data_IF_926535518747
#
_entry.id   IF_926535518747
#
_cell.length_a   1.000
_cell.length_b   1.000
_cell.length_c   1.000
_cell.angle_alpha   90.00
_cell.angle_beta   90.00
_cell.angle_gamma   90.00
#
_symmetry.space_group_name_H-M   'P 1'
#
loop_
_entity.id
_entity.type
_entity.pdbx_description
1 polymer ?
#
# COMPACT_ATOMS: atom_id res chain seq x y z
N UNK A 1 4.86 9.74 11.84
CA UNK A 1 5.40 8.96 13.12
C UNK A 1 5.67 7.33 12.24
N UNK A 2 7.09 6.69 12.51
CA UNK A 2 7.40 6.08 11.64
C UNK A 2 6.50 4.53 11.35
N UNK A 3 6.10 3.94 10.55
CA UNK A 3 5.29 2.76 10.36
C UNK A 3 5.95 1.62 10.90
N UNK A 4 7.19 1.26 11.46
CA UNK A 4 7.49 0.40 12.22
C UNK A 4 7.75 0.51 13.24
N UNK A 5 7.60 1.92 13.98
CA UNK A 5 7.63 2.35 15.31
C UNK A 5 5.76 2.23 15.82
N UNK A 6 4.77 2.51 14.75
CA UNK A 6 3.98 1.87 15.48
C UNK A 6 2.81 0.68 15.09
N UNK A 7 4.04 -0.11 14.51
CA UNK A 7 3.78 -1.43 14.28
C UNK A 7 4.04 -2.30 15.58
N UNK A 8 5.43 -1.80 16.13
CA UNK A 8 6.00 -2.32 17.49
C UNK A 8 5.08 -2.11 18.66
N UNK A 9 4.52 -1.07 18.41
CA UNK A 9 3.19 -0.67 19.96
C UNK A 9 2.46 -1.49 19.69
N UNK A 10 1.56 -2.19 18.82
CA UNK A 10 0.71 -2.95 17.54
C UNK A 10 1.10 -4.02 18.74
N UNK A 11 2.04 -4.76 18.52
CA UNK A 11 2.62 -6.13 19.29
C UNK A 11 2.12 -6.21 20.68
N UNK A 12 1.97 -5.27 21.58
CA UNK A 12 1.76 -5.57 22.87
C UNK A 12 0.27 -5.75 23.09
N UNK A 13 -0.76 -5.74 21.85
CA UNK A 13 -2.08 -6.10 21.75
C UNK A 13 -2.04 -7.54 21.96
N UNK A 14 -1.24 -8.16 22.10
CA UNK A 14 -0.88 -9.78 21.65
C UNK A 14 -0.88 -10.56 23.21
N UNK A 15 -0.32 -9.53 23.83
CA UNK A 15 -0.66 -9.48 25.50
C UNK A 15 -2.15 -8.89 26.18
N UNK A 16 -3.24 -9.86 25.52
CA UNK A 16 -4.56 -9.65 26.13
C UNK A 16 -4.78 -8.48 25.96
N UNK A 17 -4.67 -8.09 25.18
CA UNK A 17 -5.23 -6.58 24.38
C UNK A 17 -6.88 -6.96 23.58
N UNK A 18 -6.68 -8.45 22.48
CA UNK A 18 -7.58 -9.13 21.84
C UNK A 18 -7.77 -10.25 22.48
N UNK A 19 -8.85 -11.03 22.06
CA UNK A 19 -8.80 -12.08 22.73
C UNK A 19 -7.79 -13.35 21.57
N UNK A 20 -7.89 -14.25 22.33
CA UNK A 20 -6.83 -15.21 21.70
C UNK A 20 -7.97 -15.97 20.24
N UNK A 21 -6.78 -16.69 19.48
CA UNK A 21 -8.01 -17.25 18.46
C UNK A 21 -7.35 -18.62 18.26
N UNK A 22 -8.18 -19.39 17.35
CA UNK A 22 -8.08 -20.84 17.51
C UNK A 22 -6.85 -21.15 16.85
N UNK A 23 -6.09 -22.03 17.22
CA UNK A 23 -4.82 -22.79 17.46
C UNK A 23 -4.42 -22.46 15.86
N UNK A 24 -3.50 -21.92 15.43
CA UNK A 24 -3.09 -22.07 14.18
C UNK A 24 -3.21 -20.52 13.33
N UNK A 25 -4.07 -19.62 13.92
CA UNK A 25 -4.37 -18.57 13.65
C UNK A 25 -3.49 -17.27 14.08
N UNK A 26 -3.46 -16.27 13.02
CA UNK A 26 -2.63 -14.82 13.96
C UNK A 26 -4.14 -14.22 13.88
N UNK A 27 -3.91 -13.28 14.65
CA UNK A 27 -4.70 -11.66 14.73
C UNK A 27 -3.92 -10.99 13.81
N UNK A 28 -4.53 -10.29 12.73
CA UNK A 28 -3.67 -8.83 11.87
C UNK A 28 -5.05 -7.71 11.88
N UNK A 29 -4.02 -6.37 12.45
CA UNK A 29 -4.82 -5.25 12.08
C UNK A 29 -6.03 -5.42 10.78
N UNK A 30 -7.20 -4.78 10.58
CA UNK A 30 -7.66 -5.34 9.36
C UNK A 30 -8.47 -3.78 9.36
N UNK A 31 -9.18 -3.05 10.37
CA UNK A 31 -9.85 -1.68 9.56
C UNK A 31 -9.29 -1.06 11.04
N UNK A 32 -9.57 0.52 10.83
CA UNK A 32 -8.98 1.43 11.27
C UNK A 32 -10.19 2.65 11.33
N UNK A 33 -10.71 2.89 12.15
CA UNK A 33 -11.14 4.33 12.84
C UNK A 33 -11.15 5.10 13.54
N UNK A 34 -11.23 6.61 12.94
CA UNK A 34 -11.09 7.94 13.97
C UNK A 34 -9.20 8.00 13.91
N UNK A 35 -8.83 7.92 13.21
CA UNK A 35 -7.22 8.07 13.03
C UNK A 35 -7.00 9.39 13.00
N UNK A 36 -6.34 10.21 13.98
CA UNK A 36 -5.84 10.88 13.54
C UNK A 36 -4.23 11.39 14.55
N UNK A 37 -3.17 11.74 13.27
CA UNK A 37 -2.01 11.81 13.93
C UNK A 37 -1.77 13.58 14.03
N UNK A 38 -1.21 13.86 15.49
CA UNK A 38 -0.80 15.02 16.08
C UNK A 38 0.34 15.46 15.70
N UNK A 39 1.23 14.67 15.75
CA UNK A 39 2.88 14.93 15.80
C UNK A 39 3.76 14.10 14.60
N UNK A 40 4.96 14.47 13.71
CA UNK A 40 5.35 13.57 13.03
C UNK A 40 6.94 14.22 13.43
N UNK A 41 8.13 13.08 13.30
CA UNK A 41 9.18 13.10 13.73
C UNK A 41 9.27 12.31 14.92
N UNK A 42 7.97 11.42 15.70
CA UNK A 42 8.80 10.97 16.58
C UNK A 42 9.24 9.97 16.56
N UNK A 43 10.15 9.77 17.37
CA UNK A 43 11.03 8.64 17.61
C UNK A 43 10.73 7.02 18.34
N UNK A 44 10.37 7.88 19.97
CA UNK A 44 9.56 6.93 20.84
C UNK A 44 8.40 7.51 21.17
N UNK A 45 7.30 5.93 21.49
CA UNK A 45 5.88 6.22 21.96
C UNK A 45 5.95 5.65 23.30
N UNK A 46 5.06 6.43 24.41
CA UNK A 46 4.37 6.10 25.33
C UNK A 46 2.97 5.58 24.71
N UNK A 47 2.34 4.28 24.54
CA UNK A 47 1.43 3.90 24.35
C UNK A 47 0.07 3.35 25.22
N UNK A 48 -1.11 3.65 25.12
CA UNK A 48 -2.29 3.13 25.71
C UNK A 48 -3.32 2.27 25.02
N UNK A 49 -3.29 1.38 25.20
CA UNK A 49 -4.34 0.64 24.43
C UNK A 49 -5.69 0.22 25.43
N UNK A 50 -6.53 -0.04 24.67
CA UNK A 50 -7.84 -0.29 25.85
C UNK A 50 -8.69 -0.93 24.93
N UNK A 51 -9.07 -2.13 25.61
CA UNK A 51 -9.82 -3.15 24.72
C UNK A 51 -11.37 -2.26 24.08
N UNK A 52 -11.53 -2.40 23.59
CA UNK A 52 -13.12 -1.85 23.44
C UNK A 52 -14.19 -3.34 22.90
N UNK A 53 -14.13 -4.34 22.18
CA UNK A 53 -14.59 -5.84 22.13
C UNK A 53 -13.93 -7.03 22.47
N UNK A 54 -13.54 -7.94 22.12
CA UNK A 54 -13.20 -9.23 21.87
C UNK A 54 -12.07 -8.89 20.47
N UNK A 55 -12.13 -8.26 19.61
CA UNK A 55 -11.24 -8.38 18.46
C UNK A 55 -10.92 -6.47 17.97
N UNK A 56 -11.44 -5.85 19.12
CA UNK A 56 -11.44 -4.66 18.57
C UNK A 56 -10.56 -4.09 19.82
N UNK A 57 -9.72 -2.56 19.99
CA UNK A 57 -9.16 -1.74 20.73
C UNK A 57 -8.91 -0.04 20.26
N UNK A 58 -9.25 0.53 21.01
CA UNK A 58 -8.80 1.82 20.99
C UNK A 58 -7.24 2.25 21.16
N UNK A 59 -6.07 3.29 20.63
CA UNK A 59 -5.02 3.34 20.87
C UNK A 59 -4.72 4.77 20.87
N UNK A 60 -4.08 5.06 21.93
CA UNK A 60 -3.49 6.44 21.80
C UNK A 60 -2.26 6.38 22.39
N UNK A 61 -1.54 7.01 21.26
CA UNK A 61 0.17 7.42 21.79
C UNK A 61 0.74 8.79 21.87
N UNK A 62 1.79 8.76 22.92
CA UNK A 62 2.39 10.03 23.43
C UNK A 62 3.65 9.90 23.25
N UNK A 63 4.83 11.28 23.00
CA UNK A 63 5.87 11.13 22.96
C UNK A 63 6.63 10.86 24.39
N UNK A 64 8.01 11.51 24.33
CA UNK A 64 8.76 11.19 25.97
C UNK A 64 8.09 11.95 26.81
N UNK A 65 7.99 13.34 26.24
CA UNK A 65 7.24 14.75 27.05
C UNK A 65 5.48 14.39 27.69
N UNK A 66 5.06 13.65 26.96
CA UNK A 66 3.77 13.13 27.35
C UNK A 66 2.73 14.14 25.77
N UNK A 67 3.57 14.84 25.07
CA UNK A 67 2.59 15.43 24.16
C UNK A 67 1.69 14.47 23.42
N UNK A 68 0.68 14.43 22.42
CA UNK A 68 0.09 13.28 21.66
C UNK A 68 0.83 12.97 20.47
N UNK A 69 0.74 12.24 19.92
CA UNK A 69 1.19 11.51 18.97
C UNK A 69 0.32 11.37 17.94
N UNK A 70 -0.65 10.33 18.15
CA UNK A 70 -1.49 9.71 17.24
C UNK A 70 -2.53 9.21 18.56
N UNK A 71 -4.00 9.38 17.70
CA UNK A 71 -5.16 8.54 18.78
C UNK A 71 -5.98 7.68 17.13
N UNK A 72 -6.44 6.60 17.73
CA UNK A 72 -7.04 5.78 17.03
C UNK A 72 -8.26 5.14 17.86
N UNK A 73 -9.50 5.99 17.25
CA UNK A 73 -10.96 5.62 17.90
C UNK A 73 -11.26 4.21 18.00
N UNK A 74 -11.16 3.27 16.95
CA UNK A 74 -11.33 1.96 16.87
C UNK A 74 -10.38 1.18 15.86
N UNK A 75 -9.79 0.32 16.52
CA UNK A 75 -9.08 -0.98 15.56
C UNK A 75 -9.44 -2.13 15.54
N UNK A 76 -9.84 -2.54 14.71
CA UNK A 76 -10.44 -4.09 14.45
C UNK A 76 -9.39 -4.60 14.28
N UNK A 77 -9.09 -5.91 14.87
CA UNK A 77 -8.61 -7.16 14.24
C UNK A 77 -9.62 -8.57 13.22
N UNK A 78 -8.64 -8.95 12.82
CA UNK A 78 -9.05 -10.34 11.98
C UNK A 78 -8.39 -11.25 12.20
N UNK A 79 -8.72 -12.87 12.32
CA UNK A 79 -8.12 -13.61 12.13
C UNK A 79 -7.90 -13.97 10.81
N UNK A 80 -6.56 -14.76 10.63
CA UNK A 80 -6.15 -15.13 9.54
C UNK A 80 -5.18 -16.80 9.71
N UNK A 81 -5.94 -17.59 8.89
CA UNK A 81 -5.09 -18.76 8.74
C UNK A 81 -3.42 -17.97 8.05
N UNK A 82 -2.59 -18.86 8.58
CA UNK A 82 -1.13 -18.41 7.43
C UNK A 82 -1.03 -19.10 6.27
N UNK A 83 -1.85 -19.89 6.37
CA UNK A 83 -1.35 -20.70 4.46
C UNK A 83 -2.66 -19.94 3.37
N UNK A 84 -3.20 -18.82 3.74
CA UNK A 84 -4.09 -17.56 3.08
C UNK A 84 -2.74 -16.52 2.74
N UNK A 85 -1.98 -16.58 3.46
CA UNK A 85 -0.86 -15.65 2.94
C UNK A 85 0.37 -17.21 2.70
N UNK A 86 -0.07 -18.14 2.29
CA UNK A 86 1.33 -18.34 1.13
C UNK A 86 1.12 -18.30 0.41
N UNK A 87 1.48 -17.07 -0.22
CA UNK A 87 1.10 -17.19 -1.98
C UNK A 87 1.89 -18.15 -2.88
N UNK A 88 1.15 -19.14 -3.26
CA UNK A 88 1.74 -20.22 -4.12
C UNK A 88 2.37 -21.36 -3.50
N UNK A 89 2.10 -22.74 -4.44
CA UNK A 89 2.61 -24.38 -4.18
C UNK A 89 3.59 -24.25 -3.52
N UNK A 90 4.59 -24.52 -2.62
CA UNK A 90 5.90 -24.74 -2.03
C UNK A 90 6.51 -25.35 -3.48
N UNK A 91 5.78 -26.02 -4.19
CA UNK A 91 6.32 -26.60 -5.41
C UNK A 91 7.18 -25.63 -6.86
N UNK A 92 6.43 -24.34 -6.45
CA UNK A 92 6.14 -23.39 -7.47
C UNK A 92 7.18 -22.24 -6.80
N UNK A 93 7.19 -22.45 -5.35
CA UNK A 93 8.11 -21.44 -4.43
C UNK A 93 9.80 -21.71 -5.14
N UNK A 94 9.55 -23.05 -5.20
CA UNK A 94 11.36 -23.60 -5.79
C UNK A 94 11.70 -23.92 -7.22
N UNK A 95 10.46 -22.92 -7.76
CA UNK A 95 10.43 -23.80 -9.04
C UNK A 95 11.72 -22.72 -9.77
N UNK A 96 12.60 -23.51 -10.90
CA UNK A 96 13.40 -22.66 -12.04
C UNK A 96 11.88 -22.07 -13.12
N UNK A 97 11.69 -20.45 -13.19
CA UNK A 97 10.83 -20.09 -14.00
C UNK A 97 11.89 -19.77 -15.36
N UNK A 98 11.27 -19.53 -16.72
CA UNK A 98 11.64 -19.65 -17.90
C UNK A 98 10.85 -18.81 -18.27
N UNK A 99 11.03 -17.57 -18.99
CA UNK A 99 11.07 -16.95 -19.55
C UNK A 99 10.51 -17.54 -21.59
N UNK A 100 9.08 -17.92 -21.68
CA UNK A 100 8.68 -18.29 -22.60
C UNK A 100 7.98 -17.42 -23.79
N UNK A 101 8.74 -16.64 -24.81
CA UNK A 101 8.04 -15.95 -25.54
C UNK A 101 6.82 -16.69 -26.29
N UNK A 102 5.60 -16.44 -26.56
CA UNK A 102 4.43 -16.59 -27.14
C UNK A 102 4.45 -15.53 -28.32
N UNK A 103 4.79 -15.82 -29.40
CA UNK A 103 4.30 -15.31 -30.65
C UNK A 103 3.04 -14.82 -30.54
N UNK A 104 2.49 -13.47 -30.59
CA UNK A 104 1.40 -13.58 -30.83
C UNK A 104 1.01 -12.51 -32.15
N UNK A 105 -0.34 -12.76 -32.91
CA UNK A 105 -0.12 -12.41 -34.40
C UNK A 105 -0.30 -10.09 -33.92
N UNK A 106 0.97 -9.72 -34.84
CA UNK A 106 1.14 -8.10 -34.73
C UNK A 106 -0.37 -7.82 -35.23
N UNK A 107 -0.94 -6.56 -34.57
CA UNK A 107 -2.14 -6.41 -34.93
C UNK A 107 -1.50 -5.27 -36.55
N UNK A 108 -2.87 -5.66 -36.90
CA UNK A 108 -2.47 -5.27 -38.35
C UNK A 108 -2.36 -3.61 -38.01
N UNK A 109 -1.35 -3.03 -38.64
CA UNK A 109 -0.98 -1.46 -38.41
C UNK A 109 -2.56 -0.68 -39.03
N UNK A 110 -3.58 0.12 -37.66
CA UNK A 110 -4.43 0.64 -38.77
C UNK A 110 -3.45 2.25 -38.76
N UNK A 111 -3.83 2.62 -39.77
CA UNK A 111 -3.13 3.83 -40.15
C UNK A 111 -4.02 4.46 -39.64
N UNK A 112 -3.01 5.30 -38.33
CA UNK A 112 -3.46 6.55 -37.62
C UNK A 112 -5.24 6.94 -37.05
N UNK A 113 -4.66 6.47 -35.50
CA UNK A 113 -5.81 7.16 -34.69
C UNK A 113 -4.70 8.40 -34.05
N UNK A 114 -5.14 10.06 -34.60
CA UNK A 114 -4.45 10.95 -33.44
C UNK A 114 -4.94 10.80 -32.08
N UNK A 115 -4.04 10.01 -31.30
CA UNK A 115 -4.23 10.22 -29.88
C UNK A 115 -3.18 11.02 -29.77
N UNK A 116 -3.89 11.90 -28.25
CA UNK A 116 -3.05 12.55 -27.73
C UNK A 116 -1.88 11.71 -26.97
N UNK A 117 -1.05 12.09 -26.92
CA UNK A 117 0.26 11.26 -26.01
C UNK A 117 0.41 12.31 -25.00
N UNK A 118 0.99 11.81 -24.07
CA UNK A 118 1.57 12.40 -22.71
C UNK A 118 2.82 11.36 -22.46
N UNK A 119 4.28 11.90 -22.64
CA UNK A 119 5.23 11.17 -22.82
C UNK A 119 5.98 11.20 -21.81
N UNK A 120 5.94 10.50 -20.81
CA UNK A 120 6.57 10.25 -19.38
C UNK A 120 7.91 9.90 -19.97
N UNK A 121 8.80 9.53 -20.71
CA UNK A 121 9.84 8.38 -21.20
C UNK A 121 10.97 9.89 -21.18
N UNK A 122 12.31 9.30 -20.48
CA UNK A 122 13.43 9.94 -20.71
C UNK A 122 14.07 10.63 -19.60
N UNK A 123 12.85 10.33 -18.65
CA UNK A 123 13.34 11.28 -17.07
C UNK A 123 13.80 10.69 -16.87
N UNK A 124 15.16 10.64 -16.30
CA UNK A 124 16.04 9.43 -15.00
C UNK A 124 15.64 10.37 -13.88
N UNK A 125 15.54 9.48 -12.66
CA UNK A 125 15.48 10.13 -11.71
C UNK A 125 14.71 11.14 -11.31
N UNK A 126 12.86 11.31 -12.36
CA UNK A 126 12.07 12.40 -11.95
C UNK A 126 11.50 12.05 -10.59
N UNK A 127 11.01 12.82 -9.97
CA UNK A 127 10.04 12.34 -8.79
C UNK A 127 8.78 11.79 -8.97
N UNK A 128 8.76 10.88 -8.03
CA UNK A 128 7.21 9.86 -8.83
C UNK A 128 5.87 10.58 -8.20
N UNK A 129 5.92 11.26 -7.35
CA UNK A 129 5.21 11.99 -7.31
C UNK A 129 4.57 13.01 -8.28
N UNK A 130 5.49 13.90 -8.37
CA UNK A 130 5.47 14.65 -9.62
C UNK A 130 5.09 14.13 -10.77
N UNK A 131 5.55 13.09 -11.28
CA UNK A 131 5.15 12.35 -12.57
C UNK A 131 3.75 12.18 -12.21
N UNK A 132 3.28 11.28 -11.10
CA UNK A 132 2.28 11.08 -10.99
C UNK A 132 0.72 12.47 -10.98
N UNK A 133 1.53 13.25 -10.60
CA UNK A 133 0.69 14.09 -10.63
C UNK A 133 0.33 14.80 -12.20
N UNK A 134 1.85 15.00 -12.69
CA UNK A 134 1.56 15.72 -13.95
C UNK A 134 0.21 14.47 -14.82
N UNK A 135 1.24 13.21 -14.72
CA UNK A 135 0.02 11.82 -15.43
C UNK A 135 -1.53 12.39 -14.74
N UNK A 136 -2.08 12.24 -13.72
CA UNK A 136 -3.12 12.91 -13.11
C UNK A 136 -3.99 13.75 -13.69
N UNK A 137 -3.06 14.98 -13.58
CA UNK A 137 -4.04 16.61 -13.61
C UNK A 137 -4.48 16.37 -16.26
N UNK A 138 -2.79 15.33 -16.38
CA UNK A 138 -3.63 15.26 -17.98
C UNK A 138 -5.01 14.37 -18.59
N UNK A 139 -5.12 13.12 -17.33
CA UNK A 139 -6.00 12.28 -17.42
C UNK A 139 -7.57 13.00 -16.99
N UNK A 140 -7.26 14.06 -15.83
CA UNK A 140 -8.36 14.77 -15.15
C UNK A 140 -8.83 15.96 -16.33
N UNK A 141 -7.74 16.27 -16.97
CA UNK A 141 -8.45 17.30 -18.13
C UNK A 141 -8.54 16.80 -19.23
N UNK A 142 -8.35 15.64 -19.69
CA UNK A 142 -8.41 14.53 -20.93
C UNK A 142 -9.83 14.38 -20.85
N UNK A 143 -10.45 13.45 -19.61
CA UNK A 143 -11.95 13.66 -19.06
C UNK A 143 -12.79 14.67 -19.40
N UNK A 144 -12.40 15.91 -18.94
CA UNK A 144 -13.33 17.16 -18.66
C UNK A 144 -13.49 17.54 -20.07
N UNK A 145 -12.52 16.74 -21.20
CA UNK A 145 -13.09 17.37 -22.82
C UNK A 145 -14.10 16.53 -23.49
N UNK A 146 -14.77 16.98 -24.47
CA UNK A 146 -15.94 16.44 -24.71
C UNK A 146 -15.33 15.39 -26.02
N UNK A 147 -14.25 14.75 -26.27
CA UNK A 147 -13.58 14.23 -26.89
C UNK A 147 -13.57 12.81 -26.72
N UNK A 148 -14.34 12.10 -27.73
CA UNK A 148 -14.37 10.30 -27.40
C UNK A 148 -11.90 9.63 -27.89
N UNK A 149 -11.62 10.83 -28.01
CA UNK A 149 -10.19 9.98 -28.48
C UNK A 149 -9.68 9.80 -26.91
N UNK A 150 -9.04 8.29 -27.38
CA UNK A 150 -8.52 7.78 -26.20
C UNK A 150 -6.92 8.63 -25.79
N UNK A 151 -6.48 8.79 -24.60
CA UNK A 151 -4.78 9.44 -24.42
C UNK A 151 -4.04 8.44 -24.13
N UNK A 152 -3.09 8.66 -24.50
CA UNK A 152 -2.00 7.56 -24.27
C UNK A 152 -1.12 8.18 -23.54
N UNK A 153 -0.87 7.41 -22.19
CA UNK A 153 0.07 7.94 -21.31
C UNK A 153 1.70 7.13 -21.43
N UNK A 154 2.82 7.19 -22.22
CA UNK A 154 4.35 6.69 -22.53
C UNK A 154 4.62 6.38 -21.64
N UNK A 155 5.16 5.49 -20.74
CA UNK A 155 6.00 5.23 -19.73
C UNK A 155 7.00 4.10 -20.39
N UNK A 156 8.48 4.77 -19.73
CA UNK A 156 9.48 3.16 -20.35
C UNK A 156 9.96 2.94 -18.64
N UNK A 157 10.71 2.16 -18.03
CA UNK A 157 11.18 1.35 -17.17
C UNK A 157 10.24 1.77 -15.59
N UNK A 158 9.01 1.84 -15.64
CA UNK A 158 8.04 2.25 -14.76
C UNK A 158 7.85 1.00 -13.46
N UNK A 159 8.87 0.05 -13.78
CA UNK A 159 8.99 -0.89 -12.62
C UNK A 159 9.81 -0.29 -11.43
N UNK A 160 9.73 -0.02 -9.97
CA UNK A 160 11.30 0.56 -9.57
C UNK A 160 11.76 -1.28 -9.72
N UNK A 161 12.64 -1.38 -10.38
CA UNK A 161 14.18 -2.77 -9.41
C UNK A 161 14.32 -2.17 -8.01
N UNK A 162 14.20 -3.37 -7.23
CA UNK A 162 14.21 -3.24 -6.00
C UNK A 162 15.99 -3.67 -5.60
N UNK A 163 16.76 -4.17 -6.93
CA UNK A 163 18.01 -4.22 -6.79
C UNK A 163 18.79 -3.01 -7.02
N UNK A 164 18.07 -1.54 -7.25
CA UNK A 164 18.36 -0.58 -7.22
C UNK A 164 18.69 1.01 -5.80
N UNK A 165 17.88 0.26 -4.84
CA UNK A 165 17.23 1.16 -3.76
C UNK A 165 18.55 0.85 -2.43
#
# INVERSE_FOLDING_TARGET
LHPALLDAALHATSFGAVAETEPGQVLLPFAWNGVTVHATGATFLRVRITRLGNDTVAVTAADATGAPVVSVGSLAFRAVDPRQLESGDDVLRDALFRVDWQEVPAPQETAGADWPVLDLTGRPGADVRESAGEALAAVQEHLAGESDARLVVLTRDAVADPAQA
#
